data_IF_856513743626
#
_entry.id   IF_856513743626
#
_cell.length_a   1.000
_cell.length_b   1.000
_cell.length_c   1.000
_cell.angle_alpha   90.00
_cell.angle_beta   90.00
_cell.angle_gamma   90.00
#
_symmetry.space_group_name_H-M   'P 1'
#
loop_
_entity.id
_entity.type
_entity.pdbx_description
1 polymer ?
#
# COMPACT_ATOMS: atom_id res chain seq x y z
N UNK A 1 65.37 -14.87 -28.91
CA UNK A 1 65.39 -13.48 -29.32
C UNK A 1 63.50 -12.91 -29.87
N UNK A 2 62.87 -12.41 -28.99
CA UNK A 2 61.38 -12.25 -28.94
C UNK A 2 60.20 -13.04 -29.30
N UNK A 3 59.68 -12.81 -27.77
CA UNK A 3 58.44 -13.37 -27.33
C UNK A 3 57.77 -12.30 -27.58
N UNK A 4 56.44 -12.21 -29.00
CA UNK A 4 55.22 -10.73 -28.28
C UNK A 4 54.27 -11.27 -27.35
N UNK A 5 54.51 -10.40 -26.67
CA UNK A 5 52.99 -10.22 -25.46
C UNK A 5 51.65 -10.24 -25.86
N UNK A 6 50.81 -10.23 -26.21
CA UNK A 6 49.39 -9.50 -26.26
C UNK A 6 49.36 -8.49 -24.86
N UNK A 7 48.83 -7.75 -25.17
CA UNK A 7 48.22 -6.64 -23.82
C UNK A 7 46.47 -7.19 -23.71
N UNK A 8 47.04 -7.88 -22.00
CA UNK A 8 45.57 -7.89 -21.11
C UNK A 8 44.85 -6.86 -21.01
N UNK A 9 43.52 -6.79 -21.55
CA UNK A 9 42.79 -5.78 -21.43
C UNK A 9 42.23 -5.81 -19.78
N UNK A 10 41.30 -5.27 -19.21
CA UNK A 10 41.05 -5.48 -17.48
C UNK A 10 40.01 -5.91 -18.14
N UNK A 11 39.25 -7.00 -17.30
CA UNK A 11 38.13 -6.79 -17.46
C UNK A 11 37.29 -6.27 -16.38
N UNK A 12 36.12 -5.53 -16.70
CA UNK A 12 35.33 -4.38 -16.09
C UNK A 12 35.01 -4.99 -14.57
N UNK A 13 34.74 -3.89 -13.45
CA UNK A 13 34.48 -3.90 -12.41
C UNK A 13 32.71 -4.46 -12.39
N UNK A 14 32.97 -5.16 -11.31
CA UNK A 14 31.07 -5.69 -10.86
C UNK A 14 30.41 -4.20 -10.36
N UNK A 15 29.75 -3.52 -10.96
CA UNK A 15 28.55 -2.61 -10.76
C UNK A 15 28.10 -3.13 -9.82
N UNK A 16 28.20 -3.46 -8.53
CA UNK A 16 26.83 -3.50 -7.48
C UNK A 16 26.04 -2.16 -7.62
N UNK A 17 24.49 -2.90 -8.06
CA UNK A 17 23.52 -1.95 -7.66
C UNK A 17 23.39 -2.15 -6.60
N UNK A 18 23.62 -0.71 -5.76
CA UNK A 18 23.31 -0.28 -4.21
C UNK A 18 21.70 0.09 -4.44
N UNK A 19 20.87 -0.97 -4.34
CA UNK A 19 19.60 -0.12 -4.18
C UNK A 19 19.66 0.56 -3.07
N UNK A 20 19.88 1.84 -2.95
CA UNK A 20 19.39 2.90 -1.72
C UNK A 20 18.03 2.74 -1.35
N UNK A 21 18.40 1.97 -0.26
CA UNK A 21 17.07 1.70 0.73
C UNK A 21 16.71 3.27 1.35
N UNK A 22 15.94 4.10 0.29
CA UNK A 22 15.19 5.04 1.55
C UNK A 22 14.29 4.69 2.19
N UNK A 23 14.92 4.91 3.39
CA UNK A 23 14.27 5.04 4.50
C UNK A 23 13.16 5.77 4.31
N UNK A 24 12.37 6.16 4.07
CA UNK A 24 10.53 6.56 3.62
C UNK A 24 10.45 6.66 4.82
N UNK A 25 10.18 6.96 5.96
CA UNK A 25 9.92 6.54 7.17
C UNK A 25 7.67 7.37 6.87
N UNK A 26 6.87 6.21 6.26
CA UNK A 26 5.93 6.94 5.73
C UNK A 26 5.46 6.52 7.51
N UNK A 27 5.44 7.67 8.05
CA UNK A 27 4.32 7.89 9.39
C UNK A 27 3.09 8.30 8.89
N UNK A 28 1.87 7.41 9.24
CA UNK A 28 0.54 7.21 9.36
C UNK A 28 0.24 9.02 10.03
N UNK A 29 -0.21 9.68 9.38
CA UNK A 29 -0.33 11.23 9.73
C UNK A 29 -2.09 11.41 9.55
N UNK A 30 -2.43 11.31 10.61
CA UNK A 30 -3.85 11.62 10.38
C UNK A 30 -3.89 12.96 11.15
N UNK A 31 -4.17 13.91 10.37
CA UNK A 31 -4.14 15.15 10.21
C UNK A 31 -5.57 15.84 10.22
N UNK A 32 -6.31 15.78 11.33
CA UNK A 32 -7.43 16.69 11.70
C UNK A 32 -8.21 16.05 12.89
N UNK A 33 -8.35 16.62 14.08
CA UNK A 33 -9.21 16.32 14.64
C UNK A 33 -9.94 18.17 14.97
N UNK A 34 -10.72 18.64 14.23
CA UNK A 34 -11.62 19.65 14.56
C UNK A 34 -12.26 19.55 15.98
N UNK A 35 -11.59 20.22 17.01
CA UNK A 35 -12.38 20.33 18.59
C UNK A 35 -12.42 21.74 18.31
N UNK A 36 -14.14 22.19 18.38
CA UNK A 36 -14.45 23.57 18.27
C UNK A 36 -14.73 23.71 19.51
N UNK A 37 -14.09 24.19 20.32
CA UNK A 37 -14.77 24.48 21.32
C UNK A 37 -14.95 26.36 21.56
N UNK A 38 -16.47 26.49 21.09
CA UNK A 38 -16.51 27.78 20.66
C UNK A 38 -16.81 28.97 21.83
N UNK A 39 -16.89 28.57 23.01
CA UNK A 39 -16.77 29.43 24.11
C UNK A 39 -15.56 29.38 24.96
N UNK A 40 -15.63 30.71 25.21
CA UNK A 40 -14.56 31.29 26.22
C UNK A 40 -15.12 30.84 27.12
N UNK A 41 -14.75 29.88 28.38
CA UNK A 41 -15.39 29.37 29.66
C UNK A 41 -14.56 30.55 30.58
N UNK A 42 -14.67 31.57 31.13
CA UNK A 42 -14.68 32.05 32.38
C UNK A 42 -14.52 31.20 33.23
N UNK A 43 -13.54 30.52 33.77
CA UNK A 43 -13.31 29.95 35.22
C UNK A 43 -13.53 30.91 36.12
N UNK A 44 -13.67 30.48 37.46
CA UNK A 44 -13.24 32.11 38.60
C UNK A 44 -12.07 32.07 38.49
N UNK A 45 -11.79 33.04 37.64
CA UNK A 45 -10.58 33.77 37.80
C UNK A 45 -10.00 34.06 36.25
N UNK A 46 -8.71 35.00 36.20
CA UNK A 46 -8.58 35.46 34.60
C UNK A 46 -7.92 34.22 33.97
N UNK A 47 -8.32 33.54 34.01
CA UNK A 47 -7.67 32.55 32.94
C UNK A 47 -8.95 31.99 32.26
N UNK A 48 -8.76 31.80 30.52
CA UNK A 48 -9.56 31.45 30.39
C UNK A 48 -9.18 29.95 29.19
N UNK A 49 -9.61 29.26 28.96
CA UNK A 49 -9.17 27.89 28.20
C UNK A 49 -10.68 27.51 26.80
N UNK A 50 -9.31 27.46 25.97
CA UNK A 50 -10.08 26.43 24.61
C UNK A 50 -9.69 25.54 24.58
N UNK A 51 -10.30 24.28 23.96
CA UNK A 51 -9.54 23.55 23.14
C UNK A 51 -9.00 23.25 22.50
N UNK A 52 -8.16 23.20 21.96
CA UNK A 52 -7.09 23.14 20.34
C UNK A 52 -6.48 21.34 20.52
N UNK A 53 -5.77 21.20 19.25
CA UNK A 53 -4.96 19.63 18.85
C UNK A 53 -3.36 20.41 18.66
N UNK A 54 -2.49 19.62 18.93
CA UNK A 54 -0.96 19.88 18.14
C UNK A 54 -0.90 19.09 16.97
N UNK A 55 0.47 19.57 16.80
CA UNK A 55 0.74 19.48 14.81
C UNK A 55 0.48 17.52 14.94
N UNK A 56 0.89 16.77 16.31
CA UNK A 56 0.28 15.16 16.51
C UNK A 56 -0.80 14.72 16.50
N UNK A 57 -1.66 15.59 16.34
CA UNK A 57 -3.37 15.23 16.53
C UNK A 57 -3.50 15.08 17.94
N UNK A 58 -2.87 15.26 19.22
CA UNK A 58 -3.40 15.45 20.35
C UNK A 58 -4.08 16.27 21.51
N UNK A 59 -4.73 16.16 21.61
CA UNK A 59 -5.70 16.95 22.22
C UNK A 59 -4.73 18.12 23.77
N UNK A 60 -4.65 19.22 23.46
CA UNK A 60 -4.31 20.64 24.32
C UNK A 60 -5.49 21.36 24.91
N UNK A 61 -5.15 21.92 25.81
CA UNK A 61 -5.43 23.33 25.70
C UNK A 61 -4.63 24.59 26.25
N UNK A 62 -5.64 25.19 24.82
CA UNK A 62 -4.99 26.96 24.74
C UNK A 62 -5.20 27.63 26.19
N UNK A 63 -4.59 27.58 27.20
CA UNK A 63 -4.68 29.38 28.09
C UNK A 63 -4.72 30.34 27.80
N UNK A 64 -5.54 31.29 28.03
CA UNK A 64 -5.22 32.57 28.20
C UNK A 64 -5.03 33.60 29.43
N UNK A 65 -4.22 34.21 29.54
CA UNK A 65 -4.44 35.08 30.90
C UNK A 65 -3.86 36.48 31.03
N UNK A 66 -5.00 37.35 31.22
CA UNK A 66 -4.27 38.70 30.92
C UNK A 66 -3.53 39.03 32.06
N UNK A 67 -3.90 38.34 33.47
CA UNK A 67 -3.14 39.03 34.73
C UNK A 67 -1.55 37.85 35.17
N UNK A 68 -1.43 37.05 33.58
CA UNK A 68 -0.48 36.36 34.06
C UNK A 68 1.05 36.73 33.54
N UNK A 69 1.92 37.07 34.27
CA UNK A 69 3.03 37.53 33.95
C UNK A 69 3.84 36.17 33.16
N UNK A 70 5.26 36.52 32.58
CA UNK A 70 6.30 35.83 31.92
C UNK A 70 6.53 34.96 33.14
N UNK A 71 6.41 33.12 33.08
CA UNK A 71 7.06 32.60 33.53
C UNK A 71 5.83 32.13 34.70
N UNK A 72 5.05 32.89 34.45
CA UNK A 72 4.12 31.89 35.55
C UNK A 72 3.36 30.83 34.75
N UNK A 73 3.47 29.86 35.80
CA UNK A 73 3.43 28.04 35.29
C UNK A 73 2.08 27.68 35.48
N UNK A 74 1.47 26.92 34.55
CA UNK A 74 0.30 26.15 34.76
C UNK A 74 0.79 24.83 34.40
N UNK A 75 -0.45 23.69 34.87
CA UNK A 75 -0.07 22.48 34.96
C UNK A 75 -1.85 21.81 35.38
N UNK A 76 -1.65 20.61 35.09
CA UNK A 76 -2.74 19.66 35.22
C UNK A 76 -2.13 18.42 35.53
N UNK A 77 -2.70 17.36 36.30
CA UNK A 77 -2.26 16.35 37.27
C UNK A 77 -1.14 15.28 35.43
N UNK A 78 -1.29 15.69 34.34
CA UNK A 78 -0.97 15.15 33.13
C UNK A 78 0.35 16.06 32.78
N UNK A 79 0.78 17.42 32.65
CA UNK A 79 1.15 18.15 32.04
C UNK A 79 1.11 19.56 32.60
N UNK A 80 2.59 20.03 32.49
CA UNK A 80 2.87 21.57 32.55
C UNK A 80 2.95 22.20 31.59
N UNK A 81 2.73 23.57 31.89
CA UNK A 81 3.20 24.36 30.70
C UNK A 81 3.30 26.00 31.38
N UNK A 82 4.36 26.86 30.84
CA UNK A 82 4.56 28.91 31.29
C UNK A 82 3.91 29.11 30.39
N UNK A 83 3.37 30.12 30.92
CA UNK A 83 3.25 31.35 30.30
C UNK A 83 4.26 32.40 29.77
N UNK A 84 3.95 32.80 28.40
CA UNK A 84 4.83 33.91 27.67
C UNK A 84 3.81 34.78 26.81
N UNK A 85 3.35 35.83 27.02
CA UNK A 85 3.01 37.06 26.13
C UNK A 85 1.45 36.69 26.83
N UNK A 86 1.19 36.34 27.63
CA UNK A 86 -0.34 35.77 28.37
C UNK A 86 -0.75 34.24 27.97
N UNK A 87 -0.27 33.50 27.46
CA UNK A 87 -0.71 32.42 26.83
C UNK A 87 -0.04 31.25 26.96
N UNK A 88 -0.14 30.38 27.52
CA UNK A 88 0.45 29.06 27.62
C UNK A 88 -0.55 27.50 26.80
N UNK A 89 -0.08 26.69 26.13
CA UNK A 89 -0.62 25.42 26.15
C UNK A 89 -0.38 24.43 26.52
N UNK A 90 -1.58 23.76 27.39
CA UNK A 90 -1.04 22.35 28.19
C UNK A 90 -1.17 21.20 27.17
N UNK A 91 -0.63 20.38 27.16
CA UNK A 91 -0.87 18.89 26.60
C UNK A 91 -1.67 18.19 27.13
N UNK A 92 -2.44 17.37 26.24
CA UNK A 92 -3.47 16.60 27.41
C UNK A 92 -3.21 14.90 27.07
N UNK A 93 -3.03 14.37 28.32
CA UNK A 93 -2.58 12.88 28.07
C UNK A 93 -3.97 11.88 28.13
N UNK A 94 -5.00 12.52 27.80
CA UNK A 94 -6.44 12.02 27.94
C UNK A 94 -7.36 12.50 27.03
N UNK A 95 -7.79 12.10 25.93
CA UNK A 95 -8.59 13.06 24.73
C UNK A 95 -9.92 13.85 25.42
N UNK A 96 -9.98 14.88 25.28
CA UNK A 96 -11.50 15.10 25.13
C UNK A 96 -12.54 14.85 24.73
N UNK A 97 -13.72 14.57 25.59
CA UNK A 97 -15.11 13.80 25.25
C UNK A 97 -15.93 14.97 24.44
N UNK A 98 -16.52 14.21 23.96
CA UNK A 98 -17.76 15.65 23.30
C UNK A 98 -18.78 15.24 24.36
N UNK A 99 -19.29 16.87 24.90
CA UNK A 99 -19.89 17.33 25.77
C UNK A 99 -18.74 17.79 27.08
N UNK A 100 -19.60 18.00 28.14
CA UNK A 100 -18.26 18.79 29.28
C UNK A 100 -17.51 18.10 29.30
N UNK A 101 -16.27 18.56 29.68
CA UNK A 101 -14.85 18.09 30.55
C UNK A 101 -14.32 18.78 31.49
N UNK A 102 -14.71 18.55 32.76
CA UNK A 102 -14.18 18.95 33.90
C UNK A 102 -12.00 18.80 33.87
N UNK A 103 -11.72 20.07 33.84
CA UNK A 103 -10.70 20.36 34.39
C UNK A 103 -10.09 21.11 35.21
N UNK A 104 -9.52 21.15 36.25
CA UNK A 104 -8.57 21.63 37.19
C UNK A 104 -6.94 22.13 36.78
N UNK A 105 -7.16 23.27 36.50
CA UNK A 105 -5.80 23.58 36.08
C UNK A 105 -5.23 24.82 37.64
N UNK A 106 -4.16 24.28 37.56
CA UNK A 106 -3.15 24.57 38.82
C UNK A 106 -2.43 26.10 38.11
N UNK A 107 -2.46 27.44 39.05
CA UNK A 107 -1.52 28.14 38.13
C UNK A 107 -0.74 28.32 39.56
N UNK A 108 0.79 28.51 39.38
CA UNK A 108 1.79 29.43 40.19
C UNK A 108 2.45 30.24 39.70
N UNK A 109 2.16 32.18 40.30
CA UNK A 109 3.19 33.24 39.90
C UNK A 109 3.84 33.37 40.86
N UNK A 110 5.29 33.82 39.95
CA UNK A 110 6.26 34.43 40.58
C UNK A 110 6.42 34.38 41.71
N UNK A 111 5.24 35.21 42.89
CA UNK A 111 5.48 35.88 43.90
C UNK A 111 3.98 35.71 44.60
N UNK A 112 3.44 34.34 43.68
CA UNK A 112 2.39 33.94 45.02
C UNK A 112 1.35 32.69 44.76
N UNK A 113 1.12 32.52 45.89
CA UNK A 113 0.82 30.62 46.47
C UNK A 113 0.20 30.41 45.80
N UNK A 114 0.33 29.19 45.23
CA UNK A 114 -0.47 27.62 43.83
C UNK A 114 -2.03 28.15 44.19
N UNK A 115 -2.80 28.42 43.03
CA UNK A 115 -4.28 28.60 43.18
C UNK A 115 -4.63 27.50 42.03
N UNK A 116 -5.79 27.21 42.48
CA UNK A 116 -6.70 25.80 41.30
C UNK A 116 -7.73 26.22 40.76
N UNK A 117 -8.07 26.62 39.52
CA UNK A 117 -8.96 26.82 38.88
C UNK A 117 -9.48 25.85 38.24
N UNK A 118 -11.22 25.53 38.38
CA UNK A 118 -12.01 24.50 37.96
C UNK A 118 -12.24 25.27 36.34
N UNK A 119 -12.18 24.31 35.31
CA UNK A 119 -12.64 24.87 34.02
C UNK A 119 -13.53 23.42 33.90
N UNK A 120 -14.39 24.20 32.83
CA UNK A 120 -15.35 22.98 32.16
C UNK A 120 -15.20 23.45 30.79
N UNK A 121 -15.32 22.64 29.75
CA UNK A 121 -14.60 22.72 28.52
C UNK A 121 -15.11 22.24 27.54
N UNK A 122 -16.94 22.86 26.91
CA UNK A 122 -17.29 22.32 26.15
C UNK A 122 -17.30 21.58 24.57
N UNK A 123 -17.21 20.57 24.22
CA UNK A 123 -16.57 20.20 22.76
C UNK A 123 -18.28 19.64 22.36
N UNK A 124 -18.81 20.46 21.38
CA UNK A 124 -19.70 20.21 20.57
C UNK A 124 -20.16 19.03 19.24
N UNK A 125 -18.64 19.19 18.95
CA UNK A 125 -18.70 17.91 18.14
C UNK A 125 -17.09 17.61 18.43
N UNK A 126 -16.64 16.22 17.60
CA UNK A 126 -15.85 15.97 16.98
C UNK A 126 -15.54 15.58 16.04
N UNK A 127 -15.15 15.54 14.85
CA UNK A 127 -14.24 14.46 13.77
C UNK A 127 -13.20 14.36 13.56
N UNK A 128 -12.72 13.11 13.25
CA UNK A 128 -11.36 12.31 12.92
C UNK A 128 -11.46 11.58 11.99
N UNK A 129 -10.37 11.12 11.35
CA UNK A 129 -9.80 10.23 10.60
C UNK A 129 -9.18 8.56 11.54
N UNK A 130 -9.36 7.63 10.70
CA UNK A 130 -8.90 6.18 11.79
C UNK A 130 -8.90 5.38 10.31
N UNK A 131 -7.67 4.50 10.56
CA UNK A 131 -7.12 3.18 10.09
C UNK A 131 -7.08 2.10 10.84
N UNK A 132 -7.82 1.95 11.58
CA UNK A 132 -7.89 0.73 12.51
C UNK A 132 -8.44 -0.40 11.38
N UNK A 133 -9.24 -0.26 10.61
CA UNK A 133 -10.11 -1.06 9.73
C UNK A 133 -8.89 -1.77 8.58
N UNK A 134 -7.80 -0.97 8.60
CA UNK A 134 -6.97 -1.39 7.52
C UNK A 134 -6.38 -2.55 7.50
N UNK A 135 -6.35 -3.38 8.75
CA UNK A 135 -6.11 -4.76 9.34
C UNK A 135 -6.92 -5.85 8.81
N UNK A 136 -8.20 -5.10 8.87
CA UNK A 136 -9.30 -6.07 8.15
C UNK A 136 -9.43 -6.81 6.33
N UNK A 137 -9.90 -8.45 6.30
CA UNK A 137 -9.72 -8.74 4.94
C UNK A 137 -10.20 -8.14 3.85
N UNK A 138 -11.12 -6.90 4.17
CA UNK A 138 -11.47 -6.23 3.54
C UNK A 138 -11.11 -4.79 3.95
N UNK A 139 -9.97 -4.05 3.74
CA UNK A 139 -9.04 -2.73 4.30
C UNK A 139 -10.32 -1.37 3.82
N UNK A 140 -10.32 -1.11 5.53
CA UNK A 140 -11.01 0.43 4.97
C UNK A 140 -10.38 1.36 5.71
N UNK A 141 -10.41 2.56 5.18
CA UNK A 141 -10.52 3.68 6.62
C UNK A 141 -11.79 4.66 6.66
N UNK A 142 -11.70 5.30 7.83
CA UNK A 142 -12.96 5.40 8.18
C UNK A 142 -12.89 7.29 8.97
N UNK A 143 -13.53 8.22 8.53
CA UNK A 143 -14.36 9.08 9.51
C UNK A 143 -15.19 8.84 10.65
N UNK A 144 -14.86 9.30 11.79
CA UNK A 144 -15.68 9.43 13.15
C UNK A 144 -15.51 10.73 13.21
N UNK A 145 -16.88 10.72 13.84
CA UNK A 145 -17.37 11.95 14.31
C UNK A 145 -18.22 11.68 15.66
N UNK A 146 -18.63 12.36 16.53
CA UNK A 146 -19.13 12.56 17.63
C UNK A 146 -19.88 14.07 18.39
N UNK A 147 -20.93 14.03 17.76
CA UNK A 147 -21.54 15.51 18.34
C UNK A 147 -22.71 15.29 19.48
N UNK A 148 -22.97 16.37 19.76
CA UNK A 148 -24.15 16.74 21.02
C UNK A 148 -25.11 16.29 20.32
N UNK A 149 -26.45 15.67 20.95
CA UNK A 149 -27.91 15.82 20.53
C UNK A 149 -28.02 17.10 19.70
N UNK A 150 -29.40 16.64 18.41
CA UNK A 150 -30.11 18.06 17.78
C UNK A 150 -28.44 18.82 16.65
N UNK A 151 -27.64 17.98 16.76
CA UNK A 151 -26.29 18.04 15.81
C UNK A 151 -26.77 17.75 14.63
N UNK A 152 -26.57 18.36 13.32
CA UNK A 152 -26.94 17.88 11.85
C UNK A 152 -25.48 17.50 11.20
N UNK A 153 -24.98 16.00 11.33
CA UNK A 153 -23.53 16.28 10.46
C UNK A 153 -24.29 15.89 8.98
N UNK A 154 -23.08 16.40 7.93
CA UNK A 154 -22.74 16.07 6.75
C UNK A 154 -21.55 15.58 6.49
N UNK A 155 -21.18 14.46 5.68
CA UNK A 155 -19.91 14.07 5.44
C UNK A 155 -19.86 13.75 3.78
N UNK A 156 -19.15 13.99 3.03
CA UNK A 156 -19.13 14.15 2.10
C UNK A 156 -20.05 14.42 0.95
N UNK A 157 -21.33 15.59 1.77
CA UNK A 157 -22.62 15.76 1.11
C UNK A 157 -23.37 14.72 1.58
N UNK A 158 -23.28 14.00 2.62
CA UNK A 158 -24.18 13.08 2.24
C UNK A 158 -24.92 13.37 4.11
N UNK A 159 -26.04 13.13 4.50
CA UNK A 159 -26.34 13.80 5.88
C UNK A 159 -26.07 12.04 6.72
N UNK A 160 -25.44 12.44 7.69
CA UNK A 160 -25.62 11.60 8.65
C UNK A 160 -25.98 11.20 10.32
N UNK A 161 -26.77 10.52 10.23
CA UNK A 161 -27.69 10.24 11.99
C UNK A 161 -26.73 9.43 12.71
N UNK A 162 -26.07 10.50 13.81
CA UNK A 162 -25.48 10.12 14.66
C UNK A 162 -26.48 8.76 15.74
N UNK A 163 -25.38 7.70 16.64
CA UNK A 163 -26.24 6.68 17.26
C UNK A 163 -26.60 7.28 18.68
N UNK A 164 -27.30 6.33 19.61
CA UNK A 164 -28.09 7.23 20.54
C UNK A 164 -26.82 7.61 21.50
N UNK A 165 -25.66 7.37 20.97
CA UNK A 165 -24.54 7.63 21.87
C UNK A 165 -23.77 8.86 21.50
N UNK A 166 -24.52 9.70 20.15
CA UNK A 166 -24.00 10.93 19.03
C UNK A 166 -23.03 10.14 18.42
N UNK A 167 -22.05 9.09 18.69
CA UNK A 167 -21.19 8.53 17.52
C UNK A 167 -21.63 8.37 16.25
N UNK A 168 -20.68 9.00 15.10
CA UNK A 168 -20.94 8.50 13.75
C UNK A 168 -19.89 7.63 13.05
N UNK A 169 -20.02 6.86 12.31
CA UNK A 169 -19.01 5.85 11.29
C UNK A 169 -19.12 6.22 9.98
N UNK A 170 -17.79 6.50 9.71
CA UNK A 170 -18.46 6.96 7.75
C UNK A 170 -17.27 5.98 7.43
N UNK A 171 -17.68 4.83 6.67
CA UNK A 171 -16.57 3.86 6.25
C UNK A 171 -15.98 4.31 4.62
N UNK A 172 -14.83 3.82 4.51
CA UNK A 172 -14.21 3.83 2.64
C UNK A 172 -13.65 2.74 2.50
N UNK A 173 -14.43 2.05 1.69
CA UNK A 173 -13.37 0.64 0.47
C UNK A 173 -12.33 1.59 0.17
N UNK A 174 -11.10 1.47 0.32
CA UNK A 174 -9.60 1.12 -0.02
C UNK A 174 -8.82 0.15 -0.46
N UNK A 175 -9.76 -0.78 -0.96
CA UNK A 175 -9.33 -2.24 -1.18
C UNK A 175 -8.68 -1.97 -3.07
N UNK A 176 -9.41 -1.09 -3.84
CA UNK A 176 -8.93 -0.98 -5.04
C UNK A 176 -7.45 -0.16 -5.19
N UNK A 177 -7.01 0.77 -4.21
CA UNK A 177 -5.96 1.54 -4.06
C UNK A 177 -5.13 0.95 -2.98
N UNK A 178 -5.46 -0.23 -2.41
CA UNK A 178 -4.41 -1.10 -1.86
C UNK A 178 -3.93 -2.58 -2.83
N UNK A 179 -4.42 -2.88 -3.77
CA UNK A 179 -4.31 -4.00 -5.02
C UNK A 179 -3.16 -3.97 -5.83
N UNK A 180 -2.49 -4.46 -6.48
CA UNK A 180 -1.83 -5.03 -7.22
C UNK A 180 -0.18 -4.73 -6.97
N UNK A 181 0.66 -5.20 -7.49
CA UNK A 181 1.71 -4.91 -6.92
C UNK A 181 2.26 -4.07 -7.71
N UNK A 182 3.14 -3.58 -6.00
CA UNK A 182 4.53 -2.24 -5.98
C UNK A 182 5.43 -2.20 -5.27
N UNK A 183 7.10 -1.77 -5.81
CA UNK A 183 7.82 -1.83 -5.37
C UNK A 183 8.05 -1.17 -4.83
N UNK A 184 7.64 0.02 -4.13
CA UNK A 184 7.72 1.32 -3.71
C UNK A 184 6.49 1.60 -2.53
N UNK A 185 6.83 2.51 -1.69
CA UNK A 185 6.34 3.00 -0.50
C UNK A 185 5.07 4.44 -1.34
N UNK A 186 3.73 3.82 -1.46
CA UNK A 186 3.04 4.62 -2.07
C UNK A 186 2.16 5.73 -0.94
N UNK A 187 1.36 6.56 -1.05
CA UNK A 187 0.77 6.96 -0.26
C UNK A 187 -0.79 6.71 -0.53
N UNK A 188 -1.87 6.27 0.16
CA UNK A 188 -2.98 6.33 0.13
C UNK A 188 -3.59 7.99 1.11
N UNK A 189 -3.48 8.73 0.26
CA UNK A 189 -4.13 10.15 0.63
C UNK A 189 -5.97 10.21 0.39
N UNK A 190 -6.25 10.09 1.23
CA UNK A 190 -7.71 11.21 1.38
C UNK A 190 -8.18 11.78 2.26
N UNK A 191 -9.08 13.27 1.15
CA UNK A 191 -9.50 14.39 1.59
C UNK A 191 -10.88 14.41 1.94
N UNK A 192 -11.79 14.40 3.19
CA UNK A 192 -13.33 14.11 3.14
C UNK A 192 -13.81 15.63 3.74
N UNK A 193 -14.47 15.94 3.18
CA UNK A 193 -14.82 17.17 3.54
C UNK A 193 -16.47 16.90 4.24
N UNK A 194 -16.04 17.79 5.07
CA UNK A 194 -17.48 17.31 6.37
C UNK A 194 -18.15 19.08 6.78
N UNK A 195 -19.90 19.08 7.30
CA UNK A 195 -20.27 20.08 7.73
C UNK A 195 -20.84 19.55 8.85
N UNK A 196 -20.72 20.66 9.70
CA UNK A 196 -21.47 20.02 11.19
C UNK A 196 -22.65 21.84 11.48
N UNK A 197 -23.19 21.39 11.94
CA UNK A 197 -24.82 22.41 11.81
C UNK A 197 -24.95 22.17 13.96
N UNK A 198 -24.59 22.70 14.73
CA UNK A 198 -24.57 22.91 15.90
C UNK A 198 -26.48 23.17 16.55
N UNK A 199 -27.05 22.64 17.36
CA UNK A 199 -28.32 23.07 17.63
C UNK A 199 -28.93 24.52 17.56
N UNK A 200 -27.54 25.45 18.15
CA UNK A 200 -27.66 26.77 18.27
C UNK A 200 -26.72 27.57 17.65
N UNK A 201 -26.14 27.29 16.63
CA UNK A 201 -24.70 27.53 15.78
C UNK A 201 -25.17 27.20 14.78
N UNK A 202 -24.15 28.24 13.92
CA UNK A 202 -24.16 28.46 12.16
C UNK A 202 -23.51 26.95 11.62
N UNK A 203 -23.37 26.92 10.73
CA UNK A 203 -23.02 25.29 9.95
C UNK A 203 -21.14 26.07 10.19
N UNK A 204 -20.88 24.87 10.42
CA UNK A 204 -19.08 25.18 10.44
C UNK A 204 -18.58 23.83 9.34
N UNK A 205 -17.28 24.33 8.33
CA UNK A 205 -17.17 23.79 7.18
C UNK A 205 -15.24 22.88 7.88
N UNK A 206 -15.07 21.78 7.66
CA UNK A 206 -13.83 21.23 7.43
C UNK A 206 -13.52 20.46 6.62
N UNK A 207 -12.22 19.95 6.70
CA UNK A 207 -12.14 19.00 6.11
C UNK A 207 -11.18 17.73 7.21
N UNK A 208 -11.08 16.40 6.72
CA UNK A 208 -10.42 15.02 6.97
C UNK A 208 -9.88 14.66 6.52
N UNK A 209 -7.96 14.96 6.71
CA UNK A 209 -7.20 14.36 5.81
C UNK A 209 -6.53 12.86 6.43
N UNK A 210 -6.61 12.04 5.78
CA UNK A 210 -6.32 10.44 6.06
C UNK A 210 -4.79 10.51 5.00
N UNK A 211 -3.86 10.53 5.73
CA UNK A 211 -2.68 9.66 4.76
C UNK A 211 -1.69 8.48 5.66
N UNK A 212 -1.36 7.82 4.62
CA UNK A 212 -0.70 6.85 5.04
C UNK A 212 -0.01 6.14 3.86
N UNK A 213 1.36 5.58 4.33
CA UNK A 213 1.59 4.55 3.66
C UNK A 213 1.60 3.01 2.94
N UNK A 214 1.54 3.00 1.93
CA UNK A 214 0.81 1.92 1.84
C UNK A 214 2.52 0.68 1.41
N UNK A 215 2.29 -0.90 2.36
CA UNK A 215 3.17 -1.66 2.11
C UNK A 215 3.57 -1.98 0.79
N UNK A 216 5.04 -2.21 0.34
CA UNK A 216 5.48 -2.05 -0.87
C UNK A 216 5.11 -3.96 -1.06
N UNK A 217 4.99 -4.77 -2.28
CA UNK A 217 4.58 -6.24 -2.45
C UNK A 217 5.04 -6.17 -3.68
N UNK A 218 5.57 -7.06 -4.27
CA UNK A 218 5.84 -8.10 -6.07
C UNK A 218 5.76 -9.35 -5.27
N UNK A 219 4.99 -9.73 -6.17
CA UNK A 219 4.81 -11.09 -6.60
C UNK A 219 5.91 -11.13 -7.74
N UNK A 220 7.11 -12.57 -7.43
CA UNK A 220 8.13 -12.68 -8.64
C UNK A 220 7.41 -14.10 -9.02
N UNK A 221 7.11 -14.54 -8.37
CA UNK A 221 6.13 -16.10 -9.44
C UNK A 221 5.07 -15.97 -8.26
N UNK A 222 4.05 -17.38 -8.62
CA UNK A 222 3.78 -16.92 -10.24
C UNK A 222 3.29 -15.71 -10.51
N UNK A 223 3.11 -15.29 -12.04
CA UNK A 223 2.25 -14.14 -12.13
C UNK A 223 0.88 -14.20 -12.00
N UNK A 224 0.06 -12.93 -11.94
CA UNK A 224 -1.64 -12.89 -12.27
C UNK A 224 -2.29 -14.18 -12.26
N UNK A 225 -2.17 -14.77 -13.87
CA UNK A 225 -2.38 -15.91 -13.86
C UNK A 225 -1.47 -16.93 -14.21
N UNK A 226 -1.83 -18.22 -14.17
CA UNK A 226 -0.64 -19.30 -14.61
C UNK A 226 -1.87 -20.62 -14.53
N UNK A 227 -1.52 -21.76 -15.75
CA UNK A 227 -1.61 -22.78 -15.30
C UNK A 227 -0.55 -23.73 -15.79
N UNK A 228 -0.78 -25.01 -14.53
CA UNK A 228 -0.17 -25.94 -14.73
C UNK A 228 -0.57 -27.27 -14.48
N UNK A 229 0.02 -28.27 -14.79
CA UNK A 229 -0.01 -29.71 -14.71
C UNK A 229 0.11 -30.57 -12.96
N UNK A 230 1.09 -29.39 -12.65
CA UNK A 230 1.48 -29.68 -11.17
C UNK A 230 0.83 -29.72 -9.91
N UNK A 231 0.88 -30.59 -9.08
CA UNK A 231 -0.26 -30.77 -7.73
C UNK A 231 0.06 -29.34 -6.73
N UNK A 232 1.35 -28.49 -7.05
CA UNK A 232 1.54 -27.63 -5.99
C UNK A 232 2.23 -26.23 -6.77
N UNK A 233 2.29 -25.43 -6.26
CA UNK A 233 2.79 -23.93 -6.94
C UNK A 233 4.09 -23.52 -5.49
N UNK A 234 4.73 -22.68 -6.08
CA UNK A 234 5.55 -21.98 -5.25
C UNK A 234 5.41 -20.59 -5.18
N UNK A 235 4.96 -19.95 -4.76
CA UNK A 235 4.33 -18.19 -4.71
C UNK A 235 5.56 -17.38 -3.91
N UNK A 236 5.91 -16.71 -4.39
CA UNK A 236 7.33 -15.99 -4.08
C UNK A 236 7.05 -14.50 -4.48
N UNK A 237 7.95 -13.51 -3.59
CA UNK A 237 7.93 -12.30 -3.87
C UNK A 237 8.71 -11.89 -2.53
N UNK A 238 8.59 -10.07 -2.78
CA UNK A 238 9.57 -9.09 -1.46
C UNK A 238 8.79 -8.33 -1.63
N UNK A 239 8.83 -8.04 -0.58
CA UNK A 239 7.91 -6.60 0.35
C UNK A 239 9.17 -5.82 1.39
N UNK A 240 9.24 -5.01 2.02
CA UNK A 240 9.47 -4.46 2.90
C UNK A 240 10.18 -5.05 4.21
N UNK A 241 11.44 -4.65 4.41
CA UNK A 241 12.10 -5.24 5.72
C UNK A 241 11.19 -5.10 7.00
N UNK A 242 10.98 -6.04 8.03
CA UNK A 242 10.32 -5.87 8.98
C UNK A 242 8.87 -5.92 9.07
N UNK A 243 8.08 -6.25 7.18
CA UNK A 243 6.96 -6.48 7.51
C UNK A 243 6.44 -8.09 7.69
N UNK A 244 4.99 -7.91 7.60
CA UNK A 244 4.48 -9.46 7.79
C UNK A 244 3.78 -9.40 6.37
N UNK A 245 4.03 -11.44 6.17
CA UNK A 245 3.51 -11.44 4.99
C UNK A 245 2.22 -12.62 5.16
N UNK A 246 1.54 -12.53 4.48
CA UNK A 246 0.23 -13.75 4.24
C UNK A 246 0.17 -14.08 3.10
N UNK A 247 -0.38 -15.58 3.18
CA UNK A 247 -0.90 -15.67 1.51
C UNK A 247 -2.39 -16.40 2.08
N UNK A 248 -3.61 -15.97 2.01
CA UNK A 248 -4.88 -16.21 2.45
C UNK A 248 -4.56 -16.38 4.12
N UNK A 249 -4.89 -17.41 4.78
CA UNK A 249 -4.80 -17.33 6.13
C UNK A 249 -3.23 -17.66 6.42
N UNK A 250 -2.06 -18.14 5.63
CA UNK A 250 -0.71 -19.01 5.86
C UNK A 250 0.14 -17.27 5.77
N UNK A 251 0.61 -17.63 7.46
CA UNK A 251 2.07 -16.71 7.38
C UNK A 251 3.31 -16.76 6.51
N UNK A 252 3.81 -16.32 6.41
CA UNK A 252 4.89 -16.65 5.26
C UNK A 252 5.88 -15.78 6.38
N UNK A 253 7.26 -16.39 6.30
CA UNK A 253 8.47 -16.27 6.83
C UNK A 253 9.15 -15.26 6.03
N UNK A 254 10.08 -14.22 5.99
CA UNK A 254 10.84 -13.49 5.28
C UNK A 254 11.68 -13.44 5.87
N UNK A 255 13.02 -13.35 4.71
CA UNK A 255 14.45 -13.20 4.93
C UNK A 255 14.78 -11.95 5.40
N UNK A 256 15.99 -11.49 5.65
CA UNK A 256 16.29 -10.02 5.93
C UNK A 256 16.28 -9.16 5.05
N UNK A 257 15.94 -9.59 3.37
CA UNK A 257 16.25 -8.45 2.59
C UNK A 257 14.37 -8.71 1.90
N UNK A 258 13.76 -8.82 3.14
CA UNK A 258 12.24 -8.56 2.71
C UNK A 258 11.78 -10.26 1.65
N UNK A 259 12.56 -10.62 1.20
CA UNK A 259 12.23 -11.64 0.13
C UNK A 259 11.23 -13.17 1.28
N UNK A 260 10.47 -13.33 0.32
CA UNK A 260 9.33 -14.60 0.57
C UNK A 260 9.05 -15.77 -0.06
N UNK A 261 8.61 -17.02 0.39
CA UNK A 261 8.78 -17.93 -1.15
C UNK A 261 8.10 -19.24 0.14
N UNK A 262 6.57 -19.67 -0.46
CA UNK A 262 6.07 -21.05 0.39
C UNK A 262 5.49 -21.26 -0.98
N UNK A 263 5.76 -22.98 -0.54
CA UNK A 263 4.95 -23.93 -1.62
C UNK A 263 3.74 -24.00 -1.03
N UNK A 264 2.91 -23.88 -1.50
CA UNK A 264 0.99 -24.23 -1.41
C UNK A 264 0.99 -25.55 -1.97
N UNK A 265 0.19 -26.57 -2.00
CA UNK A 265 -0.48 -27.31 -2.55
C UNK A 265 -1.81 -27.04 -3.93
N UNK A 266 -2.11 -27.54 -4.52
CA UNK A 266 -3.23 -27.70 -5.77
C UNK A 266 -4.84 -28.11 -5.51
N UNK A 267 -5.41 -27.27 -5.44
CA UNK A 267 -6.91 -28.63 -5.82
C UNK A 267 -6.98 -28.28 -7.29
N UNK A 268 -7.74 -29.46 -8.20
CA UNK A 268 -7.90 -29.52 -9.14
C UNK A 268 -9.02 -28.47 -9.69
N UNK A 269 -8.27 -27.95 -10.82
CA UNK A 269 -9.23 -26.73 -11.18
C UNK A 269 -8.74 -25.37 -10.55
N UNK A 270 -9.11 -24.01 -10.40
CA UNK A 270 -9.05 -22.91 -10.14
C UNK A 270 -8.53 -22.41 -8.36
N UNK A 271 -7.23 -22.16 -8.36
CA UNK A 271 -6.77 -22.46 -6.87
C UNK A 271 -6.45 -20.04 -6.51
N UNK A 272 -7.10 -19.40 -5.97
CA UNK A 272 -7.61 -18.45 -6.08
C UNK A 272 -6.47 -18.24 -4.80
N UNK A 273 -5.45 -16.94 -4.81
CA UNK A 273 -4.72 -16.62 -3.90
C UNK A 273 -5.03 -15.05 -3.63
N UNK A 274 -4.95 -14.48 -2.63
CA UNK A 274 -4.26 -13.45 -1.83
C UNK A 274 -3.40 -13.05 -1.02
N UNK A 275 -2.18 -12.61 -1.55
CA UNK A 275 -1.21 -12.12 -0.99
C UNK A 275 -1.05 -11.11 -0.48
N UNK A 276 -1.20 -10.84 0.94
CA UNK A 276 -0.90 -9.69 1.77
C UNK A 276 0.44 -9.56 2.46
N UNK A 277 0.91 -8.30 2.24
CA UNK A 277 1.77 -7.42 3.34
C UNK A 277 1.17 -6.52 4.37
N UNK A 278 1.93 -6.41 5.46
CA UNK A 278 1.48 -5.76 6.65
C UNK A 278 2.72 -5.13 6.75
N UNK A 279 2.62 -3.89 7.44
CA UNK A 279 3.90 -3.17 7.62
C UNK A 279 3.20 -2.25 8.75
N UNK A 280 4.27 -2.53 10.38
CA UNK A 280 3.65 -1.30 11.05
C UNK A 280 3.25 0.58 10.24
N UNK A 281 2.06 0.84 11.16
CA UNK A 281 2.19 1.87 10.67
C UNK A 281 1.64 2.44 9.24
N UNK A 282 1.41 1.66 8.31
CA UNK A 282 1.61 1.37 7.17
C UNK A 282 0.02 0.55 6.75
N UNK A 283 -0.53 1.07 5.74
CA UNK A 283 -1.95 0.10 4.75
C UNK A 283 -0.97 -0.88 4.88
N UNK A 284 -2.51 -2.18 4.38
CA UNK A 284 -1.61 -3.39 3.64
C UNK A 284 -1.93 -3.00 2.09
N UNK A 285 -0.85 -3.94 1.19
CA UNK A 285 -0.86 -4.25 0.09
C UNK A 285 -1.30 -5.74 -0.09
N UNK A 286 -2.24 -5.77 -1.15
CA UNK A 286 -3.03 -7.15 -1.72
C UNK A 286 -2.30 -7.48 -3.13
N UNK A 287 -2.53 -8.56 -3.23
CA UNK A 287 -2.00 -9.02 -4.79
C UNK A 287 -2.76 -10.45 -5.08
N UNK A 288 -3.30 -10.20 -5.81
CA UNK A 288 -4.47 -11.05 -6.25
C UNK A 288 -3.67 -12.18 -7.52
N UNK A 289 -3.40 -13.37 -7.39
CA UNK A 289 -3.15 -14.12 -8.63
C UNK A 289 -4.23 -15.46 -8.51
N UNK A 290 -4.34 -16.14 -10.13
CA UNK A 290 -4.92 -17.34 -9.94
C UNK A 290 -4.11 -18.20 -10.23
N UNK A 291 -3.80 -19.72 -9.83
CA UNK A 291 -3.34 -21.13 -9.93
C UNK A 291 -4.10 -21.93 -11.02
N UNK A 292 -4.76 -22.35 -11.81
CA UNK A 292 -5.33 -23.35 -12.69
C UNK A 292 -4.54 -24.49 -12.42
N UNK A 293 -4.73 -25.63 -11.67
CA UNK A 293 -4.34 -27.14 -11.66
C UNK A 293 -5.22 -27.91 -12.97
N UNK A 294 -4.50 -28.02 -13.90
CA UNK A 294 -4.94 -28.73 -14.81
C UNK A 294 -4.86 -30.30 -15.30
N UNK A 295 -5.17 -31.78 -14.97
CA UNK A 295 -4.87 -32.59 -15.56
C UNK A 295 -4.77 -32.90 -17.35
N UNK A 296 -5.38 -31.89 -18.33
CA UNK A 296 -5.16 -32.11 -19.41
C UNK A 296 -4.90 -30.64 -19.98
N UNK A 297 -3.35 -30.80 -20.05
CA UNK A 297 -3.11 -28.90 -20.77
C UNK A 297 -2.78 -29.22 -22.22
N UNK A 298 -2.83 -30.29 -22.60
CA UNK A 298 -3.17 -30.01 -24.24
C UNK A 298 -4.63 -29.38 -24.50
N UNK A 299 -5.77 -30.05 -23.94
CA UNK A 299 -6.91 -29.49 -23.67
C UNK A 299 -6.50 -27.93 -23.42
N UNK A 300 -5.86 -27.18 -22.40
CA UNK A 300 -5.70 -26.09 -22.16
C UNK A 300 -4.73 -25.11 -23.46
N UNK A 301 -4.13 -25.41 -24.00
CA UNK A 301 -3.13 -25.41 -24.49
C UNK A 301 -4.04 -25.22 -26.17
N UNK A 302 -5.20 -26.28 -26.21
CA UNK A 302 -6.50 -25.85 -27.17
C UNK A 302 -7.16 -24.39 -27.42
N UNK A 303 -8.08 -24.15 -25.91
CA UNK A 303 -8.53 -23.52 -25.47
C UNK A 303 -7.71 -22.08 -25.77
N UNK A 304 -6.54 -22.10 -25.02
CA UNK A 304 -5.66 -21.19 -25.13
C UNK A 304 -5.27 -19.88 -26.60
N UNK A 305 -5.01 -21.25 -27.59
CA UNK A 305 -4.65 -21.07 -28.63
C UNK A 305 -5.95 -20.53 -29.22
N UNK A 306 -6.83 -21.04 -29.25
CA UNK A 306 -8.64 -20.47 -30.03
C UNK A 306 -8.60 -18.98 -29.16
N UNK A 307 -8.50 -18.66 -28.27
CA UNK A 307 -8.23 -17.14 -27.83
C UNK A 307 -7.26 -16.34 -28.00
N UNK A 308 -5.80 -17.35 -28.70
CA UNK A 308 -4.81 -15.80 -28.98
C UNK A 308 -5.67 -14.91 -30.31
N UNK A 309 -5.01 -13.70 -29.79
CA UNK A 309 -5.48 -12.35 -30.86
C UNK A 309 -4.59 -12.08 -31.69
N UNK A 310 -3.21 -12.05 -31.87
CA UNK A 310 -2.04 -12.15 -32.28
C UNK A 310 -1.17 -13.35 -32.48
N UNK A 311 -0.64 -13.14 -33.93
CA UNK A 311 0.49 -14.01 -34.75
C UNK A 311 2.01 -13.17 -34.45
N UNK A 312 2.80 -14.37 -34.19
CA UNK A 312 4.03 -13.52 -34.30
C UNK A 312 4.54 -12.62 -35.26
N UNK A 313 4.36 -12.54 -36.69
CA UNK A 313 4.19 -11.56 -37.22
C UNK A 313 3.21 -10.70 -37.54
N UNK A 314 2.41 -10.43 -36.96
CA UNK A 314 1.18 -9.17 -36.52
C UNK A 314 1.92 -8.58 -35.24
N UNK A 315 1.92 -9.54 -34.31
CA UNK A 315 3.07 -8.88 -33.31
C UNK A 315 4.10 -8.01 -33.49
N UNK A 316 5.18 -8.22 -34.51
CA UNK A 316 6.40 -7.57 -34.58
C UNK A 316 6.04 -6.10 -36.16
N UNK A 317 4.87 -6.52 -36.78
CA UNK A 317 4.61 -5.63 -37.46
C UNK A 317 3.52 -4.20 -36.50
N UNK A 318 3.35 -4.29 -35.63
CA UNK A 318 2.77 -3.42 -34.58
C UNK A 318 2.84 -3.97 -33.42
N UNK A 319 4.46 -3.20 -32.75
CA UNK A 319 4.65 -3.75 -31.71
C UNK A 319 3.91 -2.96 -30.15
N UNK A 320 4.15 -1.77 -30.56
CA UNK A 320 2.87 -0.62 -29.36
C UNK A 320 1.95 -1.79 -28.80
N UNK A 321 0.59 -1.83 -30.39
CA UNK A 321 -0.52 -2.37 -30.63
C UNK A 321 -0.50 -3.51 -29.91
N UNK A 322 0.27 -4.48 -29.96
CA UNK A 322 0.72 -5.75 -29.41
C UNK A 322 0.39 -6.04 -27.77
N UNK A 323 0.84 -4.71 -27.26
CA UNK A 323 1.24 -5.17 -25.34
C UNK A 323 -0.29 -4.95 -25.25
N UNK A 324 -0.44 -6.29 -24.28
CA UNK A 324 -1.83 -6.75 -23.68
C UNK A 324 -2.33 -8.05 -24.28
N UNK A 325 -2.26 -7.89 -25.56
CA UNK A 325 -2.68 -8.90 -26.50
C UNK A 325 -2.68 -10.44 -25.95
N UNK A 326 -3.46 -11.09 -26.02
CA UNK A 326 -3.11 -12.62 -26.29
C UNK A 326 -2.50 -13.66 -27.17
N UNK A 327 -1.36 -14.27 -27.22
CA UNK A 327 -0.58 -15.01 -28.31
C UNK A 327 -0.63 -16.16 -27.55
N UNK A 328 -0.62 -17.23 -28.99
CA UNK A 328 0.22 -18.81 -28.64
C UNK A 328 1.61 -19.04 -29.60
N UNK A 329 2.70 -18.94 -28.87
CA UNK A 329 3.72 -19.42 -30.44
C UNK A 329 4.09 -20.80 -29.41
N UNK A 330 4.47 -21.36 -30.78
CA UNK A 330 4.46 -22.89 -30.83
C UNK A 330 5.92 -22.78 -31.38
N UNK A 331 6.96 -23.61 -31.08
CA UNK A 331 8.42 -23.30 -31.14
C UNK A 331 9.66 -23.92 -30.56
N UNK A 332 10.75 -24.13 -30.75
CA UNK A 332 12.06 -24.46 -30.47
C UNK A 332 12.45 -23.80 -29.15
N UNK A 333 12.79 -24.43 -27.98
CA UNK A 333 13.18 -24.10 -27.23
C UNK A 333 14.96 -23.74 -27.63
N UNK A 334 15.37 -22.04 -27.80
CA UNK A 334 16.75 -21.55 -28.03
C UNK A 334 17.96 -21.68 -26.86
N UNK A 335 17.15 -21.11 -25.35
CA UNK A 335 17.70 -21.07 -24.70
C UNK A 335 16.54 -21.50 -22.84
N UNK A 336 17.18 -21.89 -21.82
CA UNK A 336 16.77 -22.20 -20.61
C UNK A 336 17.31 -21.29 -19.62
N UNK A 337 16.75 -20.49 -18.80
CA UNK A 337 17.28 -19.98 -17.40
C UNK A 337 16.57 -20.04 -16.18
N UNK A 338 16.70 -20.47 -14.91
CA UNK A 338 16.17 -19.72 -13.81
C UNK A 338 16.07 -18.69 -13.23
N UNK A 339 15.78 -18.40 -13.10
CA UNK A 339 15.51 -16.92 -12.07
C UNK A 339 14.58 -16.81 -10.86
N UNK A 340 15.15 -16.98 -9.95
CA UNK A 340 14.42 -17.85 -8.47
C UNK A 340 13.70 -18.79 -8.85
N UNK A 341 12.38 -18.43 -8.93
CA UNK A 341 11.08 -19.39 -8.74
C UNK A 341 10.17 -19.58 -10.58
N UNK A 342 11.05 -18.62 -10.34
CA UNK A 342 10.30 -18.75 -12.64
C UNK A 342 11.75 -19.22 -13.32
N UNK A 343 11.16 -19.29 -14.78
CA UNK A 343 11.77 -19.82 -15.82
C UNK A 343 11.89 -18.60 -16.81
N UNK A 344 13.13 -18.33 -17.60
CA UNK A 344 13.16 -17.42 -18.49
C UNK A 344 13.48 -18.06 -20.03
N UNK A 345 12.42 -18.37 -20.83
CA UNK A 345 13.11 -18.86 -21.90
C UNK A 345 12.73 -18.24 -23.39
N UNK A 346 14.20 -18.40 -23.68
CA UNK A 346 14.70 -18.27 -25.36
C UNK A 346 13.98 -19.17 -26.38
N UNK A 347 12.24 -18.88 -27.14
CA UNK A 347 11.97 -19.26 -28.18
C UNK A 347 12.06 -19.08 -29.42
N UNK A 348 12.68 -20.26 -30.17
CA UNK A 348 12.59 -19.81 -31.54
C UNK A 348 11.26 -20.10 -32.49
N UNK A 349 10.30 -19.32 -32.46
CA UNK A 349 8.75 -19.44 -32.59
C UNK A 349 8.89 -19.72 -34.22
N UNK A 350 8.13 -21.14 -34.83
CA UNK A 350 8.23 -21.60 -35.78
C UNK A 350 7.08 -20.77 -37.05
N UNK A 351 7.68 -20.49 -37.85
CA UNK A 351 7.16 -20.16 -38.64
C UNK A 351 6.48 -18.09 -38.66
N UNK A 352 7.67 -17.62 -37.68
CA UNK A 352 7.83 -16.21 -37.71
C UNK A 352 8.47 -15.41 -38.28
N UNK A 353 9.25 -15.66 -39.20
CA UNK A 353 10.28 -15.17 -39.93
C UNK A 353 11.35 -15.63 -40.95
N UNK A 354 11.98 -15.41 -41.97
CA UNK A 354 12.48 -15.56 -42.84
C UNK A 354 13.24 -14.84 -43.21
N UNK A 355 15.08 -14.89 -42.99
CA UNK A 355 15.32 -16.02 -42.34
C UNK A 355 15.17 -15.95 -40.95
N UNK A 356 15.33 -17.28 -39.79
CA UNK A 356 15.26 -17.27 -38.56
C UNK A 356 16.79 -16.97 -38.31
N UNK A 357 17.11 -16.98 -36.75
CA UNK A 357 15.54 -17.43 -36.31
C UNK A 357 14.55 -16.01 -35.45
N UNK A 358 13.10 -16.81 -35.14
CA UNK A 358 12.34 -15.59 -34.79
C UNK A 358 12.03 -15.66 -33.03
N UNK A 359 12.99 -14.83 -32.25
CA UNK A 359 13.00 -15.17 -30.96
C UNK A 359 12.15 -14.58 -30.16
N UNK A 360 11.44 -15.39 -29.70
CA UNK A 360 10.64 -14.55 -28.04
C UNK A 360 11.08 -15.26 -27.09
N UNK A 361 10.93 -14.16 -26.03
CA UNK A 361 11.41 -14.17 -24.63
C UNK A 361 10.19 -14.48 -23.81
N UNK A 362 9.91 -15.89 -23.20
CA UNK A 362 8.82 -16.34 -22.02
C UNK A 362 9.36 -15.91 -20.87
N UNK A 363 9.02 -15.56 -20.78
CA UNK A 363 8.55 -15.43 -18.47
C UNK A 363 7.62 -16.45 -18.30
N UNK A 364 7.81 -17.36 -17.48
CA UNK A 364 6.83 -18.09 -17.11
C UNK A 364 7.02 -18.23 -15.80
N UNK A 365 6.00 -18.15 -14.62
CA UNK A 365 5.96 -18.02 -13.07
C UNK A 365 6.22 -19.44 -12.73
N UNK A 366 6.99 -20.01 -13.12
CA UNK A 366 6.67 -21.84 -12.36
C UNK A 366 8.24 -22.23 -12.93
N UNK A 367 9.39 -23.43 -12.14
CA UNK A 367 10.12 -24.31 -12.60
C UNK A 367 9.32 -24.73 -13.81
N UNK A 368 10.22 -24.40 -15.15
CA UNK A 368 10.34 -25.54 -16.03
C UNK A 368 11.27 -26.38 -15.95
N UNK A 369 10.83 -27.91 -16.15
CA UNK A 369 12.26 -29.20 -16.59
C UNK A 369 12.14 -29.34 -18.14
N UNK A 370 12.12 -28.32 -19.05
CA UNK A 370 12.76 -27.98 -20.02
C UNK A 370 13.87 -28.08 -20.73
N UNK A 371 14.31 -28.65 -21.59
CA UNK A 371 15.55 -28.72 -22.12
C UNK A 371 15.95 -28.01 -23.31
N UNK A 372 17.19 -27.45 -23.92
CA UNK A 372 17.60 -26.61 -25.03
C UNK A 372 16.83 -27.84 -26.16
N UNK A 373 16.03 -27.26 -27.24
CA UNK A 373 15.99 -28.26 -28.83
C UNK A 373 14.80 -28.75 -28.25
N UNK A 374 14.08 -29.18 -26.97
CA UNK A 374 12.66 -29.19 -27.27
C UNK A 374 11.93 -28.19 -27.85
N UNK A 375 10.65 -28.76 -28.20
CA UNK A 375 9.38 -28.55 -28.63
C UNK A 375 8.87 -27.80 -27.61
N UNK A 376 8.17 -26.33 -27.60
CA UNK A 376 7.31 -25.64 -26.32
C UNK A 376 6.28 -25.08 -26.95
N UNK A 377 5.25 -25.03 -26.66
CA UNK A 377 4.43 -24.11 -26.97
C UNK A 377 4.42 -23.05 -25.54
N UNK A 378 3.89 -22.05 -26.12
CA UNK A 378 4.19 -20.80 -24.70
C UNK A 378 2.65 -20.14 -25.26
N UNK A 379 1.66 -19.82 -24.13
CA UNK A 379 0.59 -19.31 -24.36
C UNK A 379 0.86 -17.76 -23.12
N UNK A 380 0.04 -16.72 -23.23
CA UNK A 380 0.00 -15.81 -22.31
C UNK A 380 -0.31 -14.00 -23.22
N UNK A 381 0.34 -13.37 -22.39
CA UNK A 381 0.53 -11.76 -22.83
C UNK A 381 1.57 -11.28 -23.79
N UNK A 382 1.84 -10.47 -24.20
CA UNK A 382 2.57 -9.38 -25.11
C UNK A 382 3.10 -8.61 -23.48
N UNK A 383 4.15 -8.43 -22.90
CA UNK A 383 4.14 -7.31 -22.00
C UNK A 383 5.43 -6.55 -21.98
N UNK A 384 6.38 -6.21 -22.95
CA UNK A 384 7.19 -5.62 -24.03
C UNK A 384 7.81 -5.91 -24.68
N UNK A 385 8.35 -5.46 -25.75
CA UNK A 385 9.44 -5.52 -26.14
C UNK A 385 10.93 -5.51 -25.91
N UNK A 386 12.14 -6.25 -26.06
CA UNK A 386 13.02 -6.03 -25.12
C UNK A 386 14.30 -6.47 -26.16
N UNK A 387 15.75 -6.13 -25.84
CA UNK A 387 17.00 -6.32 -27.00
C UNK A 387 16.57 -7.87 -27.18
N UNK A 388 16.77 -8.17 -28.69
CA UNK A 388 17.59 -9.65 -29.15
C UNK A 388 18.87 -10.08 -28.73
N UNK A 389 19.28 -10.87 -29.01
CA UNK A 389 20.64 -11.21 -28.75
C UNK A 389 21.05 -11.27 -30.10
N UNK A 390 20.93 -10.37 -31.29
CA UNK A 390 21.70 -9.54 -32.27
C UNK A 390 21.32 -8.46 -32.47
N UNK A 391 22.35 -7.55 -32.56
CA UNK A 391 21.91 -6.21 -32.27
C UNK A 391 21.46 -5.36 -33.16
N UNK A 392 20.79 -4.61 -32.61
CA UNK A 392 19.24 -3.78 -33.22
C UNK A 392 18.37 -4.65 -33.41
N UNK A 393 18.20 -5.42 -33.01
CA UNK A 393 16.34 -6.87 -33.45
C UNK A 393 16.22 -6.75 -32.04
N UNK A 394 14.74 -5.95 -31.77
CA UNK A 394 13.73 -6.36 -30.68
C UNK A 394 12.85 -7.23 -30.91
N UNK A 395 12.70 -8.40 -29.57
CA UNK A 395 11.85 -9.19 -29.52
C UNK A 395 10.91 -8.95 -29.29
N UNK A 396 9.92 -9.99 -28.79
CA UNK A 396 8.83 -9.93 -27.90
C UNK A 396 9.12 -10.38 -26.59
N UNK A 397 8.71 -10.15 -25.66
CA UNK A 397 8.69 -10.35 -23.98
C UNK A 397 7.05 -11.18 -24.01
N UNK A 398 6.75 -12.43 -23.83
CA UNK A 398 5.40 -12.77 -23.67
C UNK A 398 5.60 -13.31 -22.00
N UNK A 399 4.97 -12.40 -21.00
CA UNK A 399 4.31 -13.30 -19.86
C UNK A 399 3.15 -14.55 -19.80
N UNK A 400 4.06 -15.73 -19.92
CA UNK A 400 3.13 -16.98 -20.19
C UNK A 400 2.73 -17.26 -19.26
N UNK A 401 1.65 -17.63 -19.13
CA UNK A 401 0.28 -18.33 -18.30
C UNK A 401 -0.02 -19.68 -18.43
N UNK A 402 0.58 -20.44 -19.62
CA UNK A 402 0.77 -22.33 -20.07
C UNK A 402 1.69 -22.33 -20.76
N UNK A 403 2.81 -23.22 -20.67
CA UNK A 403 3.73 -23.83 -20.99
C UNK A 403 3.71 -24.78 -21.40
N UNK A 404 3.74 -25.72 -22.68
CA UNK A 404 3.79 -26.93 -22.82
C UNK A 404 4.98 -27.11 -23.36
N UNK A 405 5.71 -28.46 -22.95
CA UNK A 405 6.78 -28.79 -22.99
C UNK A 405 6.83 -30.21 -23.90
N UNK A 406 7.23 -30.44 -25.09
CA UNK A 406 7.27 -31.80 -26.22
C UNK A 406 6.66 -31.66 -27.58
N UNK A 407 6.04 -32.28 -27.65
CA UNK A 407 5.12 -32.85 -28.83
C UNK A 407 3.64 -32.29 -28.22
N UNK A 408 3.10 -30.95 -28.65
CA UNK A 408 1.97 -30.85 -27.83
C UNK A 408 0.39 -31.29 -28.52
#
# INVERSE_FOLDING_TARGET
>A
VAASRSPRSPAAGRRGLAVAALAIVGSAILLTAAILAFFLVKGRGSVTAKAGIDEAGHDLLELSCAECSDGTKAWTDSAQATFQGGKAKLKLTAPLKVGENPIVVGIERPSRRREEIALSIPIEYRVRGTTEELSQASPKISVLAGALPGTSLVVEGKSVTPDPKGAVRFDFDVERELSGPEAAVKTLERRVPYSVTPPAGLPQKGEVLIRIGITPLILDAPGALIVMGRKDVVIAGRTAPGATVKIGSDEVPLDAAGRFAKRHLLAPGDNPFVVRSTLRDHAPRLVTLMVRQSDNLTREGALARSMAQATYPEVLRDAEGAIGRSVAFDGTLFDLRRDGYSSVLLLDVKGGCRPGPCLAKVLYGADSEATKGQKASAYGKIVRFVDGPRTGQRIPELRAELLIVGDP
#
